data_IF_429438169295
#
_entry.id   IF_429438169295
#
_cell.length_a   1.000
_cell.length_b   1.000
_cell.length_c   1.000
_cell.angle_alpha   90.00
_cell.angle_beta   90.00
_cell.angle_gamma   90.00
#
_symmetry.space_group_name_H-M   'P 1'
#
loop_
_entity.id
_entity.type
_entity.pdbx_description
1 polymer ?
#
# COMPACT_ATOMS: atom_id res chain seq x y z
N UNK A 1 -4.68 -5.56 3.39
CA UNK A 1 -4.02 -4.60 4.06
C UNK A 1 -2.91 -4.89 4.79
N UNK A 2 -2.28 -4.57 5.45
CA UNK A 2 -1.08 -5.21 6.40
C UNK A 2 -1.31 -4.78 7.56
N UNK A 3 -0.58 -5.51 8.65
CA UNK A 3 -1.04 -4.94 9.65
C UNK A 3 -0.41 -3.51 10.39
N UNK A 4 1.07 -3.18 9.81
CA UNK A 4 1.35 -2.24 9.91
C UNK A 4 0.40 -0.75 9.42
N UNK A 5 -0.21 -1.03 7.96
CA UNK A 5 -1.25 0.37 8.25
C UNK A 5 -2.66 -0.11 8.65
N UNK A 6 -2.76 -1.20 9.23
CA UNK A 6 -4.13 -1.04 9.83
C UNK A 6 -3.73 -0.38 11.50
N UNK A 7 -2.64 -0.59 12.45
CA UNK A 7 -2.65 0.05 13.14
C UNK A 7 -2.27 -1.41 14.39
N UNK A 8 -2.25 -0.95 15.43
CA UNK A 8 -1.50 -1.34 16.71
C UNK A 8 -3.15 -2.01 17.78
N UNK A 9 -4.29 -1.43 17.29
CA UNK A 9 -5.51 -1.48 17.85
C UNK A 9 -6.50 -2.02 17.22
N UNK A 10 -6.90 -3.71 17.63
CA UNK A 10 -7.38 -5.02 16.84
C UNK A 10 -8.51 -4.08 16.38
N UNK A 11 -9.46 -2.99 17.12
CA UNK A 11 -10.19 -2.37 16.87
C UNK A 11 -10.31 -1.01 16.15
N UNK A 12 -10.60 -1.35 14.65
CA UNK A 12 -10.75 -0.49 13.81
C UNK A 12 -12.06 -0.04 13.41
N UNK A 13 -11.97 1.54 13.66
CA UNK A 13 -13.28 2.01 13.16
C UNK A 13 -12.51 2.45 11.36
N UNK A 14 -13.95 2.33 10.56
CA UNK A 14 -13.31 2.79 9.17
C UNK A 14 -14.63 3.49 8.47
N UNK A 15 -14.41 4.17 7.53
CA UNK A 15 -15.40 5.08 6.89
C UNK A 15 -15.41 4.19 4.83
N UNK A 16 -16.19 4.04 4.57
CA UNK A 16 -16.19 3.10 3.36
C UNK A 16 -17.18 4.47 2.43
N UNK A 17 -16.21 4.89 1.21
CA UNK A 17 -16.40 5.52 0.23
C UNK A 17 -16.47 4.59 -1.23
N UNK A 18 -17.83 4.41 -1.90
CA UNK A 18 -18.02 4.09 -2.68
C UNK A 18 -17.69 5.06 -4.03
N UNK A 19 -16.95 4.12 -4.97
CA UNK A 19 -16.23 5.29 -6.71
C UNK A 19 -15.74 6.68 -6.24
N UNK A 20 -14.89 6.68 -4.60
CA UNK A 20 -14.38 8.01 -4.25
C UNK A 20 -13.08 8.58 -5.35
N UNK A 21 -11.92 7.65 -5.18
CA UNK A 21 -10.68 7.91 -6.20
C UNK A 21 -10.76 6.62 -6.69
N UNK A 22 -9.34 7.17 -7.70
CA UNK A 22 -9.04 6.72 -9.12
C UNK A 22 -8.00 6.02 -8.04
N UNK A 23 -7.58 4.63 -8.72
CA UNK A 23 -6.42 3.78 -8.52
C UNK A 23 -4.86 4.14 -8.99
N UNK A 24 -4.20 4.44 -8.10
CA UNK A 24 -2.97 5.22 -8.67
C UNK A 24 -2.32 4.38 -9.37
N UNK A 25 -2.29 3.13 -9.77
CA UNK A 25 -2.38 1.94 -11.37
C UNK A 25 -2.97 1.62 -12.41
N UNK A 26 -3.85 1.48 -12.08
CA UNK A 26 -4.77 0.90 -13.32
C UNK A 26 -5.60 2.77 -13.54
N UNK A 27 -5.69 3.38 -13.19
CA UNK A 27 -6.64 4.89 -12.67
C UNK A 27 -8.21 4.48 -12.68
N UNK A 28 -8.65 3.09 -12.39
CA UNK A 28 -10.13 3.04 -12.41
C UNK A 28 -10.38 3.55 -11.06
N UNK A 29 -11.59 4.24 -10.89
CA UNK A 29 -12.65 4.88 -9.76
C UNK A 29 -12.79 3.21 -8.91
N UNK A 30 -12.28 2.88 -7.72
CA UNK A 30 -12.73 2.03 -6.67
C UNK A 30 -13.42 2.19 -5.45
N UNK A 31 -13.74 2.03 -4.48
CA UNK A 31 -14.23 2.05 -3.17
C UNK A 31 -12.92 1.90 -2.20
N UNK A 32 -13.04 3.49 -1.67
CA UNK A 32 -12.00 4.04 -0.92
C UNK A 32 -11.75 3.88 0.47
N UNK A 33 -11.38 2.98 1.41
CA UNK A 33 -11.69 3.06 2.73
C UNK A 33 -10.56 3.67 3.34
N UNK A 34 -11.37 4.40 4.78
CA UNK A 34 -10.62 5.70 5.32
C UNK A 34 -10.17 5.19 6.82
N UNK A 35 -9.50 5.12 7.72
CA UNK A 35 -9.20 4.97 9.18
C UNK A 35 -8.25 5.73 9.67
N UNK A 36 -8.30 6.14 11.09
CA UNK A 36 -6.67 6.48 12.16
C UNK A 36 -6.36 5.03 12.65
N UNK A 37 -5.04 4.80 12.30
CA UNK A 37 -4.43 3.16 12.58
C UNK A 37 -4.11 3.16 13.96
N UNK A 38 -3.91 4.62 14.65
CA UNK A 38 -3.69 4.66 16.06
C UNK A 38 -3.66 6.38 16.66
N UNK A 39 -3.53 6.40 17.95
CA UNK A 39 -4.01 7.90 18.32
C UNK A 39 -2.99 8.87 18.31
N UNK A 40 -2.11 8.96 17.39
CA UNK A 40 -1.29 9.54 16.84
C UNK A 40 -0.40 9.65 15.56
N UNK A 41 -0.98 8.85 15.07
CA UNK A 41 -1.32 8.15 13.20
C UNK A 41 -2.32 8.94 12.48
N UNK A 42 -1.25 9.19 10.95
CA UNK A 42 -2.14 9.89 10.60
C UNK A 42 -3.69 9.43 9.98
N UNK A 43 -4.67 9.79 9.34
CA UNK A 43 -5.53 9.04 8.67
C UNK A 43 -5.09 8.37 7.52
N UNK A 44 -5.24 7.31 7.31
CA UNK A 44 -4.82 6.40 6.34
C UNK A 44 -6.01 6.09 5.48
N UNK A 45 -5.79 6.31 4.31
CA UNK A 45 -6.72 5.47 3.36
C UNK A 45 -6.07 4.69 2.23
N UNK A 46 -7.28 3.72 1.26
CA UNK A 46 -6.36 2.57 0.23
C UNK A 46 -6.27 3.85 -0.97
N UNK A 47 -5.40 3.42 -1.52
CA UNK A 47 -4.46 4.06 -2.76
C UNK A 47 -4.68 3.24 -4.10
N UNK A 48 -4.67 1.85 -3.99
CA UNK A 48 -4.83 1.05 -5.09
C UNK A 48 -6.43 0.19 -4.83
N UNK A 49 -6.63 0.09 -6.14
CA UNK A 49 -7.93 -0.97 -6.09
C UNK A 49 -7.76 -2.34 -5.51
N UNK A 50 -8.97 -3.06 -5.36
CA UNK A 50 -8.59 -4.71 -5.08
C UNK A 50 -8.00 -5.51 -5.93
N UNK A 51 -8.47 -5.09 -7.14
CA UNK A 51 -7.70 -6.04 -8.45
C UNK A 51 -6.00 -5.85 -8.42
N UNK A 52 -5.75 -4.87 -8.49
CA UNK A 52 -4.02 -4.15 -8.58
C UNK A 52 -3.50 -4.94 -6.75
N UNK A 53 -4.20 -4.64 -6.01
CA UNK A 53 -3.18 -5.30 -4.56
C UNK A 53 -3.19 -7.37 -4.76
N UNK A 54 -4.45 -7.77 -5.24
CA UNK A 54 -4.40 -9.36 -5.44
C UNK A 54 -3.51 -9.73 -7.27
N UNK A 55 -3.37 -8.79 -8.04
CA UNK A 55 -2.16 -8.88 -8.66
C UNK A 55 -1.33 -9.22 -8.40
N UNK A 56 -0.58 -8.53 -7.56
CA UNK A 56 0.92 -8.32 -6.83
C UNK A 56 1.52 -8.90 -5.88
N UNK A 57 0.18 -9.44 -5.11
CA UNK A 57 0.51 -9.42 -3.61
C UNK A 57 0.39 -8.62 -2.28
N UNK A 58 0.20 -7.52 -3.24
CA UNK A 58 0.70 -6.03 -2.31
C UNK A 58 -0.61 -5.42 -1.39
N UNK A 59 -0.03 -4.74 -0.35
CA UNK A 59 -0.58 -3.89 0.62
C UNK A 59 -1.32 -2.52 -0.16
N UNK A 60 -2.81 -1.93 0.00
CA UNK A 60 -3.55 -1.13 -0.71
C UNK A 60 -3.18 0.18 -0.35
N UNK A 61 -2.68 0.26 0.91
CA UNK A 61 -2.27 1.10 1.38
C UNK A 61 -0.76 1.95 1.04
N UNK A 62 0.42 1.06 1.49
CA UNK A 62 1.65 0.93 1.09
C UNK A 62 2.30 0.68 0.34
N UNK A 63 2.16 -0.53 -0.70
CA UNK A 63 2.34 -1.04 -1.96
C UNK A 63 3.48 -1.83 -1.16
N UNK A 64 3.81 -2.28 -0.08
CA UNK A 64 4.43 -3.38 -0.01
C UNK A 64 3.98 -4.81 -0.20
N UNK A 65 4.50 -5.70 -0.03
CA UNK A 65 4.54 -7.04 -0.25
C UNK A 65 3.86 -7.84 1.30
N UNK A 66 2.70 -8.56 1.06
CA UNK A 66 1.93 -8.79 2.39
C UNK A 66 2.70 -9.83 2.86
N UNK A 67 3.29 -10.51 2.68
CA UNK A 67 3.92 -11.67 3.26
C UNK A 67 4.87 -11.31 4.00
N UNK A 68 5.95 -10.67 3.19
CA UNK A 68 7.95 -10.56 3.76
C UNK A 68 7.63 -8.79 3.75
N UNK A 69 7.05 -8.49 3.58
CA UNK A 69 6.92 -6.97 4.18
C UNK A 69 7.40 -5.89 3.14
N UNK A 70 8.44 -6.48 2.07
CA UNK A 70 9.76 -5.98 1.26
C UNK A 70 8.69 -5.05 -0.30
N UNK A 71 9.85 -4.41 -0.28
CA UNK A 71 9.10 -3.78 -1.80
C UNK A 71 8.88 -4.33 -3.19
N UNK A 72 8.41 -4.28 -3.81
CA UNK A 72 8.02 -5.30 -4.55
C UNK A 72 8.79 -5.63 -5.71
N UNK A 73 10.13 -4.62 -6.11
CA UNK A 73 11.04 -4.83 -7.06
C UNK A 73 12.13 -5.56 -5.98
N UNK A 74 12.38 -5.85 -4.90
CA UNK A 74 13.22 -6.50 -3.92
C UNK A 74 12.75 -7.77 -3.96
N UNK A 75 11.29 -8.26 -3.64
CA UNK A 75 11.20 -9.47 -3.33
C UNK A 75 11.18 -10.37 -4.68
N UNK A 76 10.72 -9.67 -6.13
CA UNK A 76 10.60 -10.15 -7.23
C UNK A 76 11.87 -10.72 -8.21
N UNK A 77 12.85 -9.41 -7.83
CA UNK A 77 14.26 -9.84 -7.97
C UNK A 77 14.89 -11.06 -7.05
N UNK A 78 14.74 -10.87 -5.98
CA UNK A 78 14.97 -12.55 -5.15
C UNK A 78 14.25 -13.79 -5.13
N UNK A 79 13.10 -13.57 -5.68
CA UNK A 79 11.97 -14.85 -6.12
C UNK A 79 12.66 -14.86 -7.33
N UNK A 80 13.44 -14.22 -8.30
CA UNK A 80 13.83 -14.48 -9.75
C UNK A 80 12.31 -14.47 -10.27
N UNK A 81 11.53 -13.86 -10.37
CA UNK A 81 10.32 -13.39 -10.88
C UNK A 81 10.88 -12.58 -12.07
N UNK A 82 11.21 -13.16 -12.99
CA UNK A 82 10.86 -12.59 -14.43
C UNK A 82 9.75 -11.63 -14.74
N UNK A 83 9.60 -10.32 -14.36
CA UNK A 83 8.30 -9.63 -14.19
C UNK A 83 8.22 -9.16 -16.00
N UNK A 84 7.91 -10.00 -16.87
CA UNK A 84 7.25 -10.19 -17.99
C UNK A 84 5.75 -10.04 -17.98
N UNK A 85 4.72 -10.16 -16.69
CA UNK A 85 3.87 -9.94 -16.17
C UNK A 85 3.90 -8.59 -15.84
N UNK A 86 4.21 -7.74 -17.34
CA UNK A 86 3.86 -6.86 -17.09
C UNK A 86 2.42 -5.86 -17.71
N UNK A 87 1.92 -5.32 -16.62
CA UNK A 87 0.81 -4.62 -16.67
C UNK A 87 0.99 -3.91 -17.92
N UNK A 88 0.06 -3.78 -19.13
CA UNK A 88 0.29 -2.76 -20.07
C UNK A 88 0.01 -1.75 -19.75
N UNK A 89 1.65 -0.98 -20.30
CA UNK A 89 1.68 0.58 -20.30
C UNK A 89 0.76 1.33 -21.20
N UNK A 90 0.16 0.68 -21.79
CA UNK A 90 -0.91 1.52 -23.20
C UNK A 90 -2.20 1.32 -22.38
N UNK A 91 -2.93 3.05 -22.51
CA UNK A 91 -4.00 2.87 -21.63
C UNK A 91 -5.37 1.74 -22.37
N UNK A 92 -5.30 1.36 -23.40
CA UNK A 92 -6.27 0.36 -24.03
C UNK A 92 -5.99 -0.79 -23.66
N UNK A 93 -5.04 -1.37 -23.41
CA UNK A 93 -4.67 -2.95 -23.08
C UNK A 93 -4.34 -3.00 -21.29
N UNK A 94 -3.82 -1.51 -20.73
CA UNK A 94 -4.21 -1.72 -18.80
C UNK A 94 -5.90 -1.88 -18.70
N UNK A 95 -6.41 -1.27 -20.08
CA UNK A 95 -8.01 -1.12 -19.35
C UNK A 95 -8.54 -2.51 -19.48
N UNK A 96 -8.27 -3.23 -20.40
CA UNK A 96 -8.85 -4.71 -21.31
C UNK A 96 -8.03 -5.97 -20.27
N UNK A 97 -6.91 -5.44 -19.83
CA UNK A 97 -6.00 -6.22 -18.96
C UNK A 97 -6.44 -6.50 -17.12
N UNK A 98 -6.82 -5.01 -16.91
CA UNK A 98 -7.68 -4.90 -15.87
C UNK A 98 -9.43 -5.76 -15.51
N UNK A 99 -9.87 -5.22 -16.25
CA UNK A 99 -11.13 -5.75 -16.99
C UNK A 99 -11.05 -7.60 -17.02
N UNK A 100 -10.41 -8.17 -17.50
CA UNK A 100 -10.44 -9.39 -17.66
C UNK A 100 -9.64 -10.07 -16.10
N UNK A 101 -9.21 -9.02 -15.42
CA UNK A 101 -8.83 -9.91 -14.08
C UNK A 101 -9.71 -9.81 -12.95
N UNK A 102 -10.57 -8.53 -13.35
CA UNK A 102 -11.70 -8.43 -12.87
C UNK A 102 -12.84 -9.12 -13.01
N UNK A 103 -12.70 -9.85 -13.93
CA UNK A 103 -14.04 -10.75 -14.23
C UNK A 103 -13.65 -12.22 -13.65
N UNK A 104 -12.03 -12.72 -13.70
CA UNK A 104 -11.84 -13.68 -13.47
C UNK A 104 -11.78 -13.81 -11.44
N UNK A 105 -11.55 -12.50 -11.03
CA UNK A 105 -11.62 -12.53 -9.83
C UNK A 105 -12.76 -12.21 -9.06
N UNK A 106 -13.99 -11.86 -10.06
CA UNK A 106 -15.48 -11.89 -9.82
C UNK A 106 -16.30 -13.36 -9.95
N UNK A 107 -15.43 -14.39 -10.85
CA UNK A 107 -15.68 -15.59 -10.75
C UNK A 107 -15.16 -16.68 -10.09
N UNK A 108 -14.15 -16.08 -9.12
CA UNK A 108 -13.78 -16.75 -7.54
C UNK A 108 -12.96 -17.75 -8.38
N UNK A 109 -11.73 -17.63 -9.85
CA UNK A 109 -11.59 -18.17 -10.19
C UNK A 109 -9.92 -17.80 -9.93
N UNK A 110 -9.88 -16.85 -9.29
CA UNK A 110 -8.25 -16.27 -8.27
C UNK A 110 -8.28 -17.09 -7.11
N UNK A 111 -6.82 -18.07 -6.80
CA UNK A 111 -5.61 -16.98 -6.93
C UNK A 111 -4.82 -17.78 -6.01
N UNK A 112 -4.40 -19.13 -6.74
CA UNK A 112 -3.48 -19.65 -6.56
C UNK A 112 -2.53 -18.83 -7.93
N UNK A 113 -1.79 -17.39 -7.68
CA UNK A 113 -0.59 -17.24 -8.25
C UNK A 113 0.45 -18.19 -8.06
N UNK A 114 1.40 -17.90 -9.37
CA UNK A 114 2.41 -18.17 -9.58
C UNK A 114 3.26 -17.62 -8.69
N UNK A 115 2.72 -16.85 -7.63
CA UNK A 115 3.73 -16.41 -6.36
C UNK A 115 3.49 -17.85 -5.43
N UNK A 116 2.06 -18.21 -5.11
CA UNK A 116 2.12 -19.46 -4.07
C UNK A 116 2.79 -20.61 -4.06
N UNK A 117 3.79 -20.80 -5.51
CA UNK A 117 4.24 -21.74 -5.62
C UNK A 117 5.51 -21.99 -5.39
N UNK A 118 6.38 -20.64 -5.10
CA UNK A 118 7.60 -20.32 -4.76
C UNK A 118 8.05 -20.73 -3.52
N UNK A 119 9.52 -21.10 -3.85
CA UNK A 119 9.69 -21.96 -2.00
C UNK A 119 10.42 -20.59 -2.22
N UNK A 120 10.05 -19.94 -0.43
CA UNK A 120 10.90 -19.19 0.17
C UNK A 120 12.62 -18.99 -0.41
N UNK A 121 13.61 -18.36 -0.48
CA UNK A 121 14.83 -18.01 -0.59
C UNK A 121 14.99 -17.52 0.59
N UNK A 122 16.30 -18.35 0.76
CA UNK A 122 17.20 -17.65 2.57
C UNK A 122 17.18 -16.02 2.27
N UNK A 123 17.44 -15.47 1.33
CA UNK A 123 17.53 -14.15 0.97
C UNK A 123 16.48 -13.62 1.57
N UNK A 124 15.16 -13.64 1.01
CA UNK A 124 13.90 -13.34 1.06
C UNK A 124 13.86 -13.17 2.70
N UNK A 125 14.02 -14.31 3.49
CA UNK A 125 13.57 -14.30 5.14
C UNK A 125 14.37 -13.88 5.80
N UNK A 126 15.80 -13.65 5.40
CA UNK A 126 16.74 -12.31 6.01
C UNK A 126 16.56 -10.82 6.17
N UNK A 127 15.76 -10.56 5.03
CA UNK A 127 15.12 -9.57 4.30
C UNK A 127 13.92 -8.82 5.54
N UNK A 128 13.59 -10.36 5.45
CA UNK A 128 11.92 -9.78 5.57
C UNK A 128 11.50 -9.05 7.14
N UNK A 129 10.61 -8.35 7.03
CA UNK A 129 10.50 -7.56 8.38
C UNK A 129 9.80 -8.70 9.01
N UNK A 130 10.14 -8.47 10.74
CA UNK A 130 9.47 -9.54 11.68
C UNK A 130 8.34 -7.91 12.54
N UNK A 131 8.93 -7.40 12.94
CA UNK A 131 8.31 -6.28 13.82
C UNK A 131 7.14 -5.29 12.50
N UNK A 132 6.07 -4.84 12.97
CA UNK A 132 5.54 -3.89 12.70
C UNK A 132 6.26 -2.59 12.00
N UNK A 133 5.87 -1.80 11.32
CA UNK A 133 6.91 -0.54 11.55
C UNK A 133 6.07 0.59 11.59
N UNK A 134 5.42 0.89 13.14
CA UNK A 134 4.53 2.12 12.82
C UNK A 134 4.87 3.49 12.59
N UNK A 135 6.00 3.77 12.37
CA UNK A 135 6.68 4.90 12.15
C UNK A 135 5.94 5.46 11.00
N UNK A 136 5.83 4.49 10.31
CA UNK A 136 5.22 4.97 9.17
C UNK A 136 3.75 5.84 8.82
N UNK A 137 2.75 5.44 9.66
CA UNK A 137 2.31 5.97 10.14
C UNK A 137 1.89 7.42 10.92
N UNK A 138 2.86 7.72 10.80
CA UNK A 138 2.98 9.69 11.46
C UNK A 138 2.61 10.26 10.69
N UNK A 139 1.86 11.90 11.65
CA UNK A 139 1.26 12.42 10.61
C UNK A 139 2.47 13.29 9.74
N UNK A 140 2.40 13.70 9.04
CA UNK A 140 3.92 13.94 7.97
C UNK A 140 4.29 15.67 8.43
N UNK A 141 5.57 15.34 8.30
CA UNK A 141 6.18 16.88 8.99
C UNK A 141 5.61 18.19 8.40
N UNK A 142 5.31 19.31 9.32
CA UNK A 142 4.26 20.50 9.11
C UNK A 142 5.13 21.46 8.16
N UNK A 143 5.44 21.49 6.69
CA UNK A 143 5.65 22.59 6.12
C UNK A 143 5.67 23.97 6.62
N UNK A 144 4.54 24.29 7.24
CA UNK A 144 4.90 25.61 7.88
C UNK A 144 6.11 25.84 9.51
N UNK A 145 5.94 24.75 9.75
CA UNK A 145 7.27 24.82 10.62
C UNK A 145 8.43 24.69 10.24
N UNK A 146 8.71 24.05 9.09
CA UNK A 146 9.44 23.97 8.66
C UNK A 146 10.24 25.80 8.09
N UNK A 147 9.08 26.53 7.76
CA UNK A 147 9.28 27.73 7.18
C UNK A 147 9.30 28.83 8.33
N UNK A 148 9.12 28.12 9.76
CA UNK A 148 8.87 29.27 10.66
C UNK A 148 7.72 29.89 10.94
N UNK A 149 6.56 29.72 10.00
CA UNK A 149 5.59 30.38 9.79
C UNK A 149 4.30 29.63 10.96
N UNK A 150 4.35 28.26 11.42
CA UNK A 150 3.49 27.60 12.05
C UNK A 150 3.18 28.65 13.67
N UNK A 151 2.01 29.40 13.36
CA UNK A 151 1.10 29.57 14.46
C UNK A 151 0.39 28.58 15.52
N UNK A 152 0.67 27.23 14.87
CA UNK A 152 -0.61 26.15 15.75
C UNK A 152 0.26 25.52 17.01
N UNK A 153 1.45 25.94 16.90
CA UNK A 153 2.12 25.71 17.96
C UNK A 153 1.66 23.96 18.00
N UNK A 154 1.40 23.76 19.42
CA UNK A 154 1.74 22.29 20.17
C UNK A 154 0.01 21.38 19.45
N UNK A 155 -0.75 22.25 18.96
CA UNK A 155 -2.06 22.11 18.21
C UNK A 155 -1.94 21.49 16.93
N UNK A 156 -1.16 21.72 16.50
CA UNK A 156 -0.72 21.60 14.90
C UNK A 156 -0.72 19.87 14.78
N UNK A 157 -1.80 19.35 13.97
CA UNK A 157 -2.04 17.94 13.58
C UNK A 157 -0.62 17.55 12.56
N UNK A 158 0.15 18.34 12.28
CA UNK A 158 1.20 17.69 11.76
C UNK A 158 2.80 17.86 12.75
N UNK A 159 3.60 17.11 12.03
CA UNK A 159 4.78 16.83 13.25
C UNK A 159 5.62 18.31 13.37
N UNK A 160 6.48 18.67 14.10
CA UNK A 160 7.38 19.83 14.07
C UNK A 160 8.56 19.07 14.55
N UNK A 161 9.26 18.56 13.47
CA UNK A 161 10.56 17.85 13.34
C UNK A 161 11.20 18.50 11.67
N UNK A 162 12.61 18.38 12.17
CA UNK A 162 13.09 18.81 10.65
C UNK A 162 13.31 17.17 9.47
N UNK A 163 12.81 17.43 8.37
CA UNK A 163 12.33 16.13 7.66
C UNK A 163 14.24 15.59 7.47
N UNK A 164 14.05 14.18 7.72
CA UNK A 164 15.16 13.94 7.17
C UNK A 164 15.40 13.78 5.86
N UNK A 165 16.49 14.26 5.24
CA UNK A 165 16.76 14.43 4.07
C UNK A 165 16.39 12.86 3.16
N UNK A 166 15.93 13.12 2.40
CA UNK A 166 15.00 12.46 1.17
C UNK A 166 13.54 12.19 1.35
N UNK A 167 12.86 12.94 1.84
CA UNK A 167 11.34 12.99 1.39
C UNK A 167 11.02 14.08 0.04
#
# INVERSE_FOLDING_TARGET
>A
ICESCLGDNPYVRMTRADYDKECKICTRPFTVFRWRPGRDARYKKTEICQTCCKLKNVCQVCLLDLEYGLPVQVRDTALNISTHDSIPKSDVNREYFAEEHDRKTRAGLDYESSFGKMRPNDTILKLQRTTPYYKRNRAHVCSFFIRGECTRGDECPYRHEMPETGE
#
